data_IF_672384617513
#
_entry.id   IF_672384617513
#
_cell.length_a   1.000
_cell.length_b   1.000
_cell.length_c   1.000
_cell.angle_alpha   90.00
_cell.angle_beta   90.00
_cell.angle_gamma   90.00
#
_symmetry.space_group_name_H-M   'P 1'
#
loop_
_entity.id
_entity.type
_entity.pdbx_description
1 polymer ?
#
# COMPACT_ATOMS: atom_id res chain seq x y z
N UNK A 1 -26.47 -13.50 -20.84
CA UNK A 1 -25.92 -14.73 -21.32
C UNK A 1 -24.08 -14.56 -21.81
N UNK A 2 -23.46 -14.77 -20.88
CA UNK A 2 -21.83 -14.99 -21.72
C UNK A 2 -22.19 -16.01 -23.45
N UNK A 3 -21.70 -15.52 -24.28
CA UNK A 3 -21.43 -16.17 -25.22
C UNK A 3 -20.34 -17.34 -24.76
N UNK A 4 -20.56 -18.62 -25.55
CA UNK A 4 -20.00 -19.77 -26.08
C UNK A 4 -18.45 -19.64 -26.34
N UNK A 5 -18.49 -18.95 -27.12
CA UNK A 5 -16.91 -18.18 -27.53
C UNK A 5 -16.28 -18.16 -26.71
N UNK A 6 -16.91 -17.07 -25.86
CA UNK A 6 -15.82 -16.67 -24.60
C UNK A 6 -15.69 -17.14 -23.25
N UNK A 7 -16.94 -18.08 -22.83
CA UNK A 7 -16.81 -18.74 -21.90
C UNK A 7 -15.33 -19.59 -21.95
N UNK A 8 -15.11 -20.01 -22.64
CA UNK A 8 -13.58 -20.93 -22.56
C UNK A 8 -12.37 -20.74 -22.50
N UNK A 9 -11.92 -19.45 -23.03
CA UNK A 9 -11.23 -18.58 -22.65
C UNK A 9 -11.34 -17.87 -21.12
N UNK A 10 -12.58 -17.71 -21.12
CA UNK A 10 -12.07 -17.19 -19.70
C UNK A 10 -12.66 -18.09 -18.48
N UNK A 11 -12.64 -19.51 -18.94
CA UNK A 11 -12.74 -20.42 -17.66
C UNK A 11 -11.48 -20.64 -17.89
N UNK A 12 -10.62 -20.43 -19.02
CA UNK A 12 -9.18 -21.09 -18.80
C UNK A 12 -8.09 -19.91 -17.87
N UNK A 13 -8.34 -18.68 -18.30
CA UNK A 13 -8.22 -17.51 -17.36
C UNK A 13 -8.12 -17.92 -15.83
N UNK A 14 -9.67 -18.34 -15.60
CA UNK A 14 -10.10 -18.25 -14.33
C UNK A 14 -9.50 -19.70 -13.48
N UNK A 15 -9.28 -20.56 -14.42
CA UNK A 15 -8.46 -21.61 -13.87
C UNK A 15 -7.10 -21.60 -13.73
N UNK A 16 -6.18 -20.60 -14.50
CA UNK A 16 -4.87 -20.40 -14.32
C UNK A 16 -4.91 -19.05 -13.21
N UNK A 17 -5.86 -18.49 -13.13
CA UNK A 17 -5.56 -17.38 -11.92
C UNK A 17 -5.71 -18.31 -10.33
N UNK A 18 -6.48 -19.57 -10.27
CA UNK A 18 -6.90 -20.67 -9.02
C UNK A 18 -6.01 -21.68 -8.78
N UNK A 19 -5.69 -22.21 -10.29
CA UNK A 19 -4.37 -23.29 -10.24
C UNK A 19 -3.40 -23.07 -10.64
N UNK A 20 -2.95 -21.83 -10.56
CA UNK A 20 -1.78 -21.16 -10.94
C UNK A 20 -0.79 -21.53 -9.70
N UNK A 21 0.80 -21.88 -9.94
CA UNK A 21 1.14 -22.22 -8.94
C UNK A 21 1.38 -20.78 -7.77
N UNK A 22 0.98 -20.84 -6.59
CA UNK A 22 1.16 -19.51 -5.96
C UNK A 22 2.66 -19.03 -5.64
N UNK A 23 2.91 -17.86 -5.66
CA UNK A 23 4.10 -17.14 -5.50
C UNK A 23 4.02 -17.56 -4.24
N UNK A 24 5.05 -17.34 -3.22
CA UNK A 24 5.30 -17.57 -1.89
C UNK A 24 5.15 -16.03 -1.10
N UNK A 25 5.33 -14.82 -1.84
CA UNK A 25 5.39 -13.66 -1.62
C UNK A 25 3.58 -13.51 -0.67
N UNK A 26 3.42 -12.98 -0.01
CA UNK A 26 2.01 -12.26 0.27
C UNK A 26 1.98 -10.90 0.68
N UNK A 27 1.84 -9.74 -0.56
CA UNK A 27 1.66 -8.23 -0.33
C UNK A 27 0.36 -8.34 0.05
N UNK A 28 0.13 -6.68 0.06
CA UNK A 28 -1.38 -6.41 0.78
C UNK A 28 -2.09 -6.55 2.35
N UNK A 29 -1.17 -7.62 3.18
CA UNK A 29 -1.83 -7.66 4.06
C UNK A 29 -2.32 -6.56 5.17
N UNK A 30 -3.32 -6.89 5.96
CA UNK A 30 -3.98 -5.84 6.73
C UNK A 30 -2.27 -5.64 8.08
N UNK A 31 -2.45 -4.10 8.17
CA UNK A 31 -1.11 -3.86 9.05
C UNK A 31 -1.96 -3.25 10.54
N UNK A 32 -1.72 -4.33 11.26
CA UNK A 32 -1.90 -3.85 12.92
C UNK A 32 -1.38 -2.63 13.30
N UNK A 33 -2.06 -1.57 13.77
CA UNK A 33 -1.38 0.01 14.79
C UNK A 33 -0.79 -0.26 15.86
N UNK A 34 0.25 0.14 16.43
CA UNK A 34 0.79 0.16 17.61
C UNK A 34 -0.10 1.41 18.17
N UNK A 35 -1.51 1.29 19.03
CA UNK A 35 -2.01 2.30 20.39
C UNK A 35 -1.02 3.07 21.00
N UNK A 36 -0.82 4.26 20.60
CA UNK A 36 0.01 4.71 21.71
C UNK A 36 -0.92 5.29 22.70
N UNK A 37 -0.17 6.04 24.18
CA UNK A 37 -1.08 6.37 24.93
C UNK A 37 -2.25 7.54 25.16
N UNK A 38 -2.04 8.36 23.82
CA UNK A 38 -3.33 9.78 23.54
C UNK A 38 -3.91 8.83 22.68
N UNK A 39 -4.02 7.72 21.93
CA UNK A 39 -4.90 7.04 21.31
C UNK A 39 -4.48 7.20 19.61
N UNK A 40 -3.41 7.60 19.67
CA UNK A 40 -2.92 8.18 18.28
C UNK A 40 -2.45 6.39 17.68
N UNK A 41 -2.79 6.06 16.76
CA UNK A 41 -2.30 4.60 15.77
C UNK A 41 -1.23 4.74 14.81
N UNK A 42 -0.16 4.17 15.47
CA UNK A 42 1.03 4.66 15.10
C UNK A 42 0.73 2.83 14.14
N UNK A 43 1.81 3.06 12.45
CA UNK A 43 2.26 2.39 11.87
C UNK A 43 3.15 2.36 11.78
N UNK A 44 4.20 0.91 11.92
CA UNK A 44 5.80 1.79 11.28
C UNK A 44 6.02 0.80 9.69
N UNK A 45 6.72 2.05 8.63
CA UNK A 45 6.72 1.17 7.47
C UNK A 45 8.39 1.17 7.78
N UNK A 46 8.83 0.18 7.33
CA UNK A 46 10.14 -0.16 6.89
C UNK A 46 10.89 -0.20 5.45
N UNK A 47 11.28 1.14 4.89
CA UNK A 47 11.07 0.79 3.24
C UNK A 47 12.93 -0.02 3.02
N UNK A 48 12.75 -1.15 2.55
CA UNK A 48 14.02 -1.99 1.96
C UNK A 48 14.59 -2.89 0.67
N UNK A 49 15.01 -3.12 0.22
CA UNK A 49 15.12 -3.86 -0.67
C UNK A 49 15.27 -5.12 -0.34
N UNK A 50 14.47 -6.45 -0.61
CA UNK A 50 14.59 -7.55 -0.39
C UNK A 50 14.32 -8.46 -1.84
N UNK A 51 14.37 -9.92 -1.16
CA UNK A 51 14.09 -11.10 -2.60
C UNK A 51 12.41 -11.23 -2.52
N UNK A 52 12.26 -10.59 -3.69
CA UNK A 52 10.56 -11.27 -4.10
C UNK A 52 10.21 -11.83 -5.28
N UNK A 53 9.49 -12.82 -4.88
CA UNK A 53 9.00 -14.01 -5.80
C UNK A 53 7.62 -13.56 -6.70
N UNK A 54 7.84 -13.12 -8.12
CA UNK A 54 7.21 -12.16 -8.59
C UNK A 54 6.22 -13.45 -9.54
N UNK A 55 7.24 -14.53 -10.11
CA UNK A 55 6.80 -15.77 -10.36
C UNK A 55 7.01 -16.85 -9.95
N UNK A 56 6.90 -18.32 -10.09
CA UNK A 56 7.43 -19.41 -9.51
C UNK A 56 8.71 -19.53 -9.79
N UNK A 57 9.96 -19.94 -8.78
CA UNK A 57 10.93 -19.53 -8.98
C UNK A 57 11.48 -18.61 -9.68
N UNK A 58 10.64 -17.28 -9.73
CA UNK A 58 11.66 -15.94 -10.24
C UNK A 58 11.59 -15.06 -9.38
N UNK A 59 12.73 -14.62 -8.83
CA UNK A 59 13.23 -14.00 -7.57
C UNK A 59 14.00 -12.94 -8.12
N UNK A 60 13.10 -11.45 -7.93
CA UNK A 60 13.69 -10.21 -7.86
C UNK A 60 14.07 -9.65 -6.62
N UNK A 61 14.94 -8.48 -6.92
CA UNK A 61 14.66 -7.41 -5.97
C UNK A 61 13.95 -6.57 -6.19
N UNK A 62 13.07 -6.46 -5.00
CA UNK A 62 11.69 -5.68 -5.05
C UNK A 62 12.30 -4.38 -4.12
N UNK A 63 11.56 -3.20 -3.97
CA UNK A 63 11.46 -2.01 -3.09
C UNK A 63 10.24 -2.41 -2.03
N UNK A 64 10.51 -2.52 -0.75
CA UNK A 64 9.04 -3.09 -0.58
C UNK A 64 9.29 -2.26 0.94
N UNK A 65 7.69 -2.14 0.90
CA UNK A 65 7.59 -1.66 2.33
C UNK A 65 7.26 -3.23 3.26
N UNK A 66 8.26 -3.17 4.75
CA UNK A 66 7.99 -4.26 5.65
C UNK A 66 8.38 -5.62 4.90
N UNK A 67 8.81 -5.49 3.53
CA UNK A 67 9.53 -6.62 3.10
C UNK A 67 8.22 -7.44 2.19
N UNK A 68 7.14 -6.70 2.12
CA UNK A 68 6.23 -6.96 0.92
C UNK A 68 5.69 -6.53 -0.61
N UNK A 69 5.70 -6.42 -1.69
CA UNK A 69 5.14 -6.07 -2.68
C UNK A 69 3.49 -6.38 -3.11
N UNK A 70 2.24 -5.62 -2.99
CA UNK A 70 1.89 -4.41 -2.74
C UNK A 70 2.75 -4.30 -0.87
N UNK A 71 3.01 -2.88 -0.30
CA UNK A 71 3.24 -3.33 0.92
C UNK A 71 2.22 -3.11 2.02
N UNK A 72 2.14 -3.72 2.91
CA UNK A 72 1.10 -4.03 3.83
C UNK A 72 -0.54 -2.54 3.79
N UNK A 73 -1.38 -3.10 3.79
CA UNK A 73 -2.78 -2.46 3.50
C UNK A 73 -2.96 -1.70 5.31
N UNK A 74 -3.20 -0.30 5.15
CA UNK A 74 -3.41 0.12 6.59
C UNK A 74 -4.97 0.62 6.55
N UNK A 75 -5.40 0.56 7.41
CA UNK A 75 -6.81 0.44 7.33
C UNK A 75 -6.96 1.46 8.81
N UNK A 76 -8.14 2.73 8.78
CA UNK A 76 -7.94 3.71 9.89
C UNK A 76 -10.01 4.01 9.59
N UNK A 77 -10.66 4.73 10.70
CA UNK A 77 -11.52 5.51 11.14
C UNK A 77 -11.62 6.97 10.49
N UNK A 78 -12.30 7.36 9.89
CA UNK A 78 -12.44 9.02 9.93
C UNK A 78 -12.25 9.67 11.76
N UNK A 79 -11.82 10.61 11.82
CA UNK A 79 -11.20 10.72 13.06
C UNK A 79 -9.94 10.60 13.44
N UNK A 80 -10.03 9.48 13.24
CA UNK A 80 -8.19 8.30 14.19
C UNK A 80 -7.32 9.45 13.97
N UNK A 81 -6.37 9.53 14.88
CA UNK A 81 -5.67 10.35 15.08
C UNK A 81 -4.27 8.99 14.06
N UNK A 82 -3.79 9.35 12.62
CA UNK A 82 -2.43 8.72 12.57
C UNK A 82 -1.32 9.14 12.86
N UNK A 83 -0.50 8.41 12.80
CA UNK A 83 1.37 8.69 13.31
C UNK A 83 2.11 7.19 11.88
N UNK A 84 2.43 7.27 10.73
CA UNK A 84 3.19 6.80 9.95
C UNK A 84 4.47 7.28 10.07
N UNK A 85 5.68 6.20 10.57
CA UNK A 85 6.75 6.34 10.49
C UNK A 85 7.56 5.36 9.67
N UNK A 86 8.22 6.23 8.79
CA UNK A 86 9.17 5.76 7.87
C UNK A 86 10.38 5.22 8.16
N UNK A 87 11.23 4.22 8.07
CA UNK A 87 12.47 3.78 8.46
C UNK A 87 13.27 3.54 6.94
N UNK A 88 14.10 4.39 6.47
CA UNK A 88 14.58 4.02 5.14
C UNK A 88 15.31 3.24 5.04
N UNK A 89 15.72 2.36 4.73
CA UNK A 89 16.97 1.32 4.48
C UNK A 89 16.68 1.15 3.30
N UNK A 90 16.71 1.96 2.22
CA UNK A 90 17.11 1.59 1.07
C UNK A 90 18.05 2.02 1.11
N UNK A 91 19.19 1.48 -0.68
CA UNK A 91 20.29 2.49 -0.31
C UNK A 91 20.30 3.64 -1.09
N UNK A 92 19.08 4.42 -1.38
CA UNK A 92 19.04 5.89 -1.62
C UNK A 92 18.00 6.97 -0.87
N UNK A 93 17.31 8.30 -1.22
CA UNK A 93 16.58 8.81 -0.45
C UNK A 93 14.64 7.92 -0.54
N UNK A 94 13.94 8.85 0.03
CA UNK A 94 12.43 7.94 -0.38
C UNK A 94 11.73 8.99 0.63
N UNK A 95 10.64 9.14 0.17
CA UNK A 95 9.51 9.80 0.95
C UNK A 95 8.04 9.03 1.39
N UNK A 96 7.26 9.01 1.63
CA UNK A 96 5.93 8.21 1.55
C UNK A 96 5.49 9.62 1.22
N UNK A 97 3.76 10.02 0.14
CA UNK A 97 3.32 10.33 -0.54
C UNK A 97 1.84 9.51 -0.10
N UNK A 98 0.39 10.55 0.31
CA UNK A 98 -0.37 9.96 0.46
C UNK A 98 -1.58 10.02 -0.42
N UNK A 99 -2.07 9.35 -1.87
CA UNK A 99 -2.36 9.62 -2.66
C UNK A 99 -3.58 9.53 -2.62
N UNK A 100 -4.88 10.29 -2.61
CA UNK A 100 -6.09 10.27 -2.50
C UNK A 100 -7.08 10.47 -1.07
N UNK A 101 -5.80 10.71 -0.01
CA UNK A 101 -6.36 11.42 0.88
C UNK A 101 -5.92 12.89 1.02
N UNK A 102 -6.60 13.56 2.08
CA UNK A 102 -6.62 14.97 2.59
C UNK A 102 -6.05 14.90 3.92
N UNK A 103 -4.44 15.27 3.67
CA UNK A 103 -3.32 15.13 4.71
C UNK A 103 -3.06 17.25 4.89
N UNK A 104 -2.51 17.23 5.72
CA UNK A 104 -1.60 18.24 5.92
C UNK A 104 -0.57 18.59 4.94
N UNK A 105 -0.40 19.94 4.30
CA UNK A 105 0.72 19.86 3.23
C UNK A 105 1.66 19.73 3.68
N UNK A 106 2.33 20.07 4.96
CA UNK A 106 3.83 19.41 5.71
C UNK A 106 3.89 17.78 5.72
N UNK A 107 2.29 17.10 5.58
CA UNK A 107 2.43 15.72 5.76
C UNK A 107 2.27 15.12 4.15
N UNK A 108 2.25 15.92 3.38
CA UNK A 108 2.24 15.72 1.74
C UNK A 108 3.32 14.54 1.28
N UNK A 109 4.34 14.44 2.10
CA UNK A 109 5.26 13.93 1.45
C UNK A 109 6.44 13.79 -0.17
N UNK A 110 5.98 14.90 -0.50
CA UNK A 110 6.60 15.78 -1.97
C UNK A 110 7.99 16.36 -1.69
N UNK A 111 9.40 15.54 -2.16
CA UNK A 111 10.38 16.09 -1.54
C UNK A 111 10.82 17.17 -2.15
N UNK A 112 11.41 18.09 -1.44
CA UNK A 112 11.73 19.60 -1.53
C UNK A 112 10.85 20.48 -1.48
N UNK A 113 9.37 19.77 -1.48
CA UNK A 113 8.09 21.10 -1.39
C UNK A 113 7.45 20.84 -0.46
N UNK A 114 7.06 20.16 0.10
CA UNK A 114 6.69 19.50 1.56
C UNK A 114 7.39 19.05 2.63
N UNK A 115 8.75 18.51 2.35
CA UNK A 115 9.60 17.92 3.24
C UNK A 115 10.99 18.03 2.56
N UNK A 116 12.18 17.84 3.26
CA UNK A 116 13.56 17.20 2.85
C UNK A 116 13.20 15.73 2.61
N UNK A 117 13.70 14.94 1.47
CA UNK A 117 13.74 13.46 1.13
C UNK A 117 14.53 12.95 2.69
N UNK A 118 14.10 11.84 2.87
CA UNK A 118 14.67 10.95 4.02
C UNK A 118 15.83 10.27 3.58
N UNK A 119 16.85 10.25 4.16
CA UNK A 119 17.92 10.11 3.49
C UNK A 119 18.28 8.21 3.93
N UNK A 120 19.01 6.93 3.59
CA UNK A 120 19.37 5.99 4.01
C UNK A 120 19.55 6.30 5.48
N UNK A 121 19.02 4.96 6.40
CA UNK A 121 19.17 4.78 7.43
C UNK A 121 18.67 6.53 8.40
N UNK A 122 17.80 7.18 7.85
CA UNK A 122 16.60 7.84 8.56
C UNK A 122 15.67 7.45 8.47
N UNK A 123 14.72 8.41 9.35
CA UNK A 123 13.63 8.00 9.53
C UNK A 123 12.72 9.34 10.09
N UNK A 124 11.67 9.51 9.05
CA UNK A 124 10.67 10.71 9.54
C UNK A 124 9.58 9.84 9.53
N UNK A 125 8.12 11.09 10.49
CA UNK A 125 7.25 10.56 10.82
C UNK A 125 6.10 11.73 10.60
N UNK A 126 5.00 10.82 9.66
CA UNK A 126 3.84 11.77 9.28
C UNK A 126 2.60 11.51 10.25
N UNK A 127 2.54 12.73 10.59
CA UNK A 127 1.06 12.46 11.58
C UNK A 127 -0.10 13.64 11.32
N UNK A 128 -1.13 12.53 11.09
CA UNK A 128 -2.26 13.42 10.58
C UNK A 128 -3.47 13.10 11.16
N UNK A 129 -4.62 13.64 11.07
CA UNK A 129 -6.02 13.32 11.42
C UNK A 129 -6.99 12.48 10.10
N UNK A 130 -7.13 11.54 10.07
CA UNK A 130 -7.79 10.77 9.29
C UNK A 130 -9.17 11.42 8.66
N UNK A 131 -9.05 11.80 7.51
CA UNK A 131 -10.21 12.30 6.99
C UNK A 131 -10.69 11.15 5.71
N UNK A 132 -12.71 11.24 5.85
CA UNK A 132 -12.89 10.35 4.47
C UNK A 132 -14.43 10.28 4.96
N UNK A 133 -14.76 9.11 4.49
CA UNK A 133 -14.51 7.69 3.78
C UNK A 133 -13.79 7.98 2.70
N UNK A 134 -12.19 7.83 2.61
CA UNK A 134 -11.50 7.53 1.36
C UNK A 134 -10.98 6.44 1.24
N UNK A 135 -10.60 5.59 -0.26
CA UNK A 135 -9.78 4.92 -1.03
C UNK A 135 -8.62 5.37 -1.31
N UNK A 136 -7.39 5.24 -0.94
CA UNK A 136 -5.92 6.14 -1.52
C UNK A 136 -5.20 4.63 -1.25
N UNK A 137 -3.58 5.44 -1.66
CA UNK A 137 -2.48 4.70 -1.76
C UNK A 137 -1.33 5.87 -0.96
N UNK A 138 -1.08 4.97 -0.44
CA UNK A 138 0.74 5.31 0.32
C UNK A 138 1.89 4.83 -0.89
N UNK A 139 2.85 5.77 -1.43
CA UNK A 139 3.94 5.02 -2.19
C UNK A 139 5.38 6.19 -2.45
N UNK A 140 6.00 5.91 -2.46
CA UNK A 140 7.36 6.91 -2.69
C UNK A 140 6.79 7.94 -3.95
N UNK A 141 7.50 9.50 -3.41
CA UNK A 141 7.32 10.26 -4.94
C UNK A 141 8.86 11.23 -5.02
N UNK A 142 9.91 9.87 -4.09
CA UNK A 142 11.45 10.86 -4.51
C UNK A 142 11.40 9.20 -5.87
N UNK A 143 12.21 9.72 -6.55
CA UNK A 143 12.65 8.89 -7.81
C UNK A 143 11.46 7.77 -7.68
N UNK A 144 10.32 8.56 -8.35
CA UNK A 144 8.86 7.82 -7.92
C UNK A 144 8.79 6.88 -9.67
N UNK A 145 9.56 7.08 -10.52
CA UNK A 145 9.99 6.62 -11.63
C UNK A 145 10.08 5.49 -12.11
N UNK A 146 11.16 4.59 -10.76
CA UNK A 146 11.61 3.97 -10.72
C UNK A 146 11.34 2.51 -9.00
N UNK A 147 11.19 3.90 -8.07
CA UNK A 147 10.41 3.08 -7.14
C UNK A 147 9.34 3.06 -6.64
N UNK A 148 8.40 3.14 -7.29
CA UNK A 148 7.33 3.09 -7.17
C UNK A 148 6.86 1.59 -8.02
N UNK A 149 7.13 1.49 -9.56
CA UNK A 149 7.31 0.38 -10.49
C UNK A 149 8.31 -1.00 -9.41
N UNK A 150 9.03 -0.33 -9.15
CA UNK A 150 9.92 -1.59 -8.23
C UNK A 150 9.58 -2.08 -6.86
N UNK A 151 8.13 -1.84 -6.46
CA UNK A 151 7.34 -2.28 -5.42
C UNK A 151 7.10 -1.09 -4.02
N UNK A 152 7.72 0.45 -4.26
CA UNK A 152 7.13 0.79 -3.14
C UNK A 152 5.97 1.69 -3.10
N UNK A 153 5.16 0.78 -2.72
CA UNK A 153 3.54 1.37 -3.05
C UNK A 153 2.83 0.29 -1.69
N UNK A 154 1.30 1.09 -1.22
CA UNK A 154 0.25 0.06 -0.20
C UNK A 154 -0.78 1.03 0.07
N UNK A 155 -1.74 -0.06 -0.12
CA UNK A 155 -3.53 0.64 0.33
C UNK A 155 -3.41 0.95 1.15
N UNK A 156 -4.14 1.98 1.43
CA UNK A 156 -4.27 3.08 2.74
C UNK A 156 -5.89 3.47 2.12
N UNK A 157 -6.50 3.29 3.47
CA UNK A 157 -8.36 2.77 3.79
C UNK A 157 -8.52 3.82 4.50
N UNK A 158 -10.16 4.51 4.43
CA UNK A 158 -10.11 5.59 5.92
C UNK A 158 -11.56 5.14 5.85
N UNK A 159 -12.14 4.62 6.88
CA UNK A 159 -13.30 4.07 7.10
C UNK A 159 -14.18 2.82 5.91
N UNK A 160 -15.42 2.97 5.56
CA UNK A 160 -15.68 2.09 4.52
C UNK A 160 -16.75 3.19 3.58
N UNK A 161 -16.53 2.52 2.14
CA UNK A 161 -17.37 3.14 1.19
C UNK A 161 -18.55 3.01 1.21
N UNK A 162 -19.47 4.08 1.10
CA UNK A 162 -20.74 3.88 1.04
C UNK A 162 -21.36 2.81 -0.19
N UNK A 163 -22.22 1.83 0.52
CA UNK A 163 -22.73 0.77 -0.26
C UNK A 163 -24.26 1.51 -0.53
N UNK A 164 -24.50 0.99 -1.90
CA UNK A 164 -26.32 1.03 -2.51
C UNK A 164 -26.95 0.34 -1.29
N UNK A 165 -28.52 1.32 -1.19
CA UNK A 165 -29.27 0.19 -0.13
C UNK A 165 -29.59 -0.89 -0.76
N UNK A 166 -29.81 -2.25 -0.17
CA UNK A 166 -29.86 -3.52 -0.41
C UNK A 166 -29.03 -4.28 -0.97
N UNK A 167 -27.73 -3.96 -0.91
CA UNK A 167 -26.65 -4.65 -1.18
C UNK A 167 -25.80 -5.19 -0.10
N UNK A 168 -25.54 -6.55 -0.11
CA UNK A 168 -24.97 -6.90 0.79
C UNK A 168 -23.59 -7.15 0.11
N UNK A 169 -22.27 -6.57 0.72
CA UNK A 169 -20.89 -6.79 0.68
C UNK A 169 -20.33 -8.07 1.13
N UNK A 170 -20.19 -9.03 0.31
CA UNK A 170 -19.53 -10.33 0.70
C UNK A 170 -17.99 -10.33 1.58
N UNK A 171 -17.32 -9.66 0.60
CA UNK A 171 -15.54 -9.41 0.73
C UNK A 171 -15.72 -8.03 0.03
N UNK A 172 -14.61 -7.29 0.88
CA UNK A 172 -13.85 -6.04 0.31
C UNK A 172 -11.96 -6.36 -0.11
N UNK A 173 -11.77 -6.45 -0.98
CA UNK A 173 -10.05 -6.51 -1.27
C UNK A 173 -10.06 -5.46 -1.97
N UNK A 174 -8.97 -5.08 -1.34
CA UNK A 174 -8.17 -3.96 -2.00
C UNK A 174 -7.06 -4.65 -2.67
N UNK A 175 -7.09 -3.89 -3.94
CA UNK A 175 -6.61 -4.34 -5.23
C UNK A 175 -5.46 -2.89 -5.57
N UNK A 176 -3.97 -3.10 -5.73
CA UNK A 176 -2.74 -2.07 -6.46
C UNK A 176 -2.91 -2.80 -7.70
N UNK A 177 -2.66 -1.69 -8.72
CA UNK A 177 -1.84 -2.07 -10.30
C UNK A 177 -0.66 -1.25 -10.03
N UNK A 178 0.07 -2.19 -10.28
CA UNK A 178 2.07 -1.72 -10.47
C UNK A 178 1.94 -2.01 -11.84
#
# INVERSE_FOLDING_TARGET
QMDATMKAPTDAFVKQLTDGPNTKGVGNQLLAPTIQPDGTKQFDLKAEVTDWEIEPGKIVKAWTYNGTVPGPTIKVQPGDKVRIVLDNQLPESTVIHFHGLTVPNAMDGVPDITQPPVRPGKKFSYEFVAQGPAVGMYHSHDFAEHQVPDGLLGAFLVGDEPVPAGVAVSQEIPMILN
#
